data_IF_779256681964
#
_entry.id   IF_779256681964
#
_cell.length_a   1.000
_cell.length_b   1.000
_cell.length_c   1.000
_cell.angle_alpha   90.00
_cell.angle_beta   90.00
_cell.angle_gamma   90.00
#
_symmetry.space_group_name_H-M   'P 1'
#
loop_
_entity.id
_entity.type
_entity.pdbx_description
1 polymer ?
#
# COMPACT_ATOMS: atom_id res chain seq x y z
N UNK A 1 42.42 -16.55 -21.52
CA UNK A 1 42.01 -15.67 -20.87
C UNK A 1 40.56 -14.56 -20.96
N UNK A 2 39.27 -15.41 -20.72
CA UNK A 2 38.23 -14.38 -20.96
C UNK A 2 37.61 -13.60 -19.93
N UNK A 3 36.99 -12.21 -19.82
CA UNK A 3 36.50 -12.31 -19.12
C UNK A 3 35.16 -11.31 -19.78
N UNK A 4 33.90 -12.29 -19.19
CA UNK A 4 32.64 -11.87 -19.64
C UNK A 4 31.59 -12.00 -18.21
N UNK A 5 31.85 -11.47 -17.18
CA UNK A 5 31.14 -11.55 -16.03
C UNK A 5 30.86 -10.72 -15.20
N UNK A 6 31.30 -9.22 -15.81
CA UNK A 6 31.19 -7.78 -14.87
C UNK A 6 29.52 -7.35 -15.45
N UNK A 7 29.35 -7.79 -16.60
CA UNK A 7 28.17 -6.91 -17.06
C UNK A 7 26.99 -7.39 -16.29
N UNK A 8 26.51 -8.94 -15.91
CA UNK A 8 24.95 -9.21 -15.20
C UNK A 8 25.02 -8.95 -13.77
N UNK A 9 25.98 -8.32 -12.92
CA UNK A 9 25.88 -7.60 -11.60
C UNK A 9 25.56 -6.23 -11.60
N UNK A 10 25.42 -5.41 -12.78
CA UNK A 10 25.05 -3.81 -12.61
C UNK A 10 23.69 -4.08 -13.16
N UNK A 11 22.69 -4.56 -13.77
CA UNK A 11 21.58 -4.82 -14.07
C UNK A 11 20.33 -5.31 -12.77
N UNK A 12 21.31 -5.95 -11.83
CA UNK A 12 20.31 -6.36 -10.63
C UNK A 12 20.22 -4.98 -9.84
N UNK A 13 21.04 -4.15 -9.90
CA UNK A 13 20.79 -2.82 -8.34
C UNK A 13 19.70 -1.75 -8.47
N UNK A 14 19.12 -2.14 -9.75
CA UNK A 14 17.66 -1.12 -10.31
C UNK A 14 16.73 -1.67 -9.90
N UNK A 15 16.62 -3.18 -8.89
CA UNK A 15 15.30 -3.25 -8.82
C UNK A 15 15.14 -3.66 -7.29
N UNK A 16 13.95 -2.54 -6.26
CA UNK A 16 13.77 -2.55 -5.35
C UNK A 16 14.19 -1.05 -4.73
N UNK A 17 14.27 0.72 -5.32
CA UNK A 17 13.87 1.68 -4.93
C UNK A 17 12.26 1.42 -4.42
N UNK A 18 11.51 0.54 -3.55
CA UNK A 18 10.31 0.08 -3.07
C UNK A 18 10.47 1.27 -2.00
N UNK A 19 9.63 2.54 -2.80
CA UNK A 19 9.33 3.48 -2.23
C UNK A 19 8.91 3.44 -0.70
N UNK A 20 9.46 3.54 0.42
CA UNK A 20 8.97 2.93 1.60
C UNK A 20 8.34 4.36 2.13
N UNK A 21 6.79 4.21 1.93
CA UNK A 21 5.96 5.51 2.27
C UNK A 21 6.43 5.98 3.71
N UNK A 22 6.82 6.94 3.83
CA UNK A 22 7.39 7.71 5.15
C UNK A 22 6.14 7.74 6.44
N UNK A 23 5.90 6.85 7.14
CA UNK A 23 4.78 7.10 8.39
C UNK A 23 4.56 8.44 8.69
N UNK A 24 3.56 9.63 8.38
CA UNK A 24 3.04 10.53 9.31
C UNK A 24 2.90 10.19 10.80
N UNK A 25 3.09 9.50 11.11
CA UNK A 25 2.36 9.14 12.50
C UNK A 25 1.99 7.99 13.15
N UNK A 26 1.35 8.15 14.00
CA UNK A 26 0.15 6.55 14.73
C UNK A 26 -0.96 6.98 14.71
N UNK A 27 -1.77 5.54 14.67
CA UNK A 27 -3.23 5.17 15.77
C UNK A 27 -3.35 4.83 16.64
N UNK A 28 -4.18 4.76 16.92
CA UNK A 28 -4.58 3.65 18.07
C UNK A 28 -6.10 3.17 17.47
N UNK A 29 -6.34 1.99 17.52
CA UNK A 29 -7.83 1.16 17.72
C UNK A 29 -7.95 0.54 18.47
N UNK A 30 -9.21 0.42 19.14
CA UNK A 30 -9.31 -1.00 20.32
C UNK A 30 -10.44 -1.63 19.27
N UNK A 31 -10.17 -3.31 19.50
CA UNK A 31 -11.14 -4.19 18.33
C UNK A 31 -11.82 -4.95 20.18
N UNK A 32 -12.82 -5.28 19.77
CA UNK A 32 -13.72 -6.23 21.13
C UNK A 32 -14.04 -7.38 20.11
N UNK A 33 -13.27 -8.22 20.43
CA UNK A 33 -13.73 -9.61 20.30
C UNK A 33 -14.92 -10.63 20.82
N UNK A 34 -15.90 -11.13 19.95
CA UNK A 34 -17.24 -11.98 20.69
C UNK A 34 -17.58 -12.71 19.78
N UNK A 35 -17.23 -13.76 20.47
CA UNK A 35 -17.40 -15.25 19.63
C UNK A 35 -16.92 -15.52 18.00
N UNK A 36 -16.04 -14.81 17.55
CA UNK A 36 -15.88 -14.98 16.57
C UNK A 36 -16.57 -13.76 15.50
N UNK A 37 -17.16 -12.40 16.03
CA UNK A 37 -17.77 -10.92 15.77
C UNK A 37 -16.33 -10.17 16.10
N UNK A 38 -15.56 -9.37 15.33
CA UNK A 38 -14.96 -8.03 15.22
C UNK A 38 -15.20 -7.01 15.79
N UNK A 39 -15.82 -6.12 16.35
CA UNK A 39 -16.25 -4.89 16.30
C UNK A 39 -15.37 -4.03 16.61
N UNK A 40 -15.22 -3.30 15.41
CA UNK A 40 -13.68 -2.08 15.82
C UNK A 40 -14.32 -0.66 16.48
N UNK A 41 -13.51 -0.68 17.92
CA UNK A 41 -13.87 0.71 18.35
C UNK A 41 -13.33 1.92 17.61
N UNK A 42 -13.36 3.11 18.79
CA UNK A 42 -13.30 4.56 17.96
C UNK A 42 -11.52 4.73 17.46
N UNK A 43 -11.34 5.33 16.37
CA UNK A 43 -9.97 5.29 15.99
C UNK A 43 -9.54 6.78 16.80
N UNK A 44 -8.48 7.22 17.53
CA UNK A 44 -7.39 8.11 18.00
C UNK A 44 -6.01 8.12 17.52
N UNK A 45 -5.44 9.45 16.55
CA UNK A 45 -4.46 9.77 16.28
C UNK A 45 -3.44 10.08 17.37
N UNK A 46 -2.35 9.52 17.30
CA UNK A 46 -1.57 9.56 17.80
C UNK A 46 -0.22 10.46 17.78
N UNK A 47 0.30 11.48 18.52
CA UNK A 47 1.62 12.51 17.85
C UNK A 47 2.87 11.29 17.81
N UNK A 48 2.76 10.42 18.28
CA UNK A 48 4.29 9.62 18.32
C UNK A 48 4.25 8.24 17.53
N UNK A 49 5.50 7.87 17.50
CA UNK A 49 5.61 7.05 16.59
C UNK A 49 5.16 5.44 16.89
N UNK A 50 4.72 4.24 16.02
CA UNK A 50 4.70 3.00 16.59
C UNK A 50 5.93 2.62 17.33
N UNK A 51 5.49 1.99 18.81
CA UNK A 51 6.58 1.28 19.28
C UNK A 51 7.26 0.02 18.25
N UNK A 52 8.79 0.20 18.34
CA UNK A 52 9.09 -1.03 17.09
C UNK A 52 9.34 -2.24 17.78
N UNK A 53 9.23 -2.67 18.51
CA UNK A 53 9.14 -3.93 19.60
C UNK A 53 8.01 -4.46 19.47
N UNK A 54 7.16 -5.23 18.80
CA UNK A 54 6.01 -6.17 18.61
C UNK A 54 6.29 -7.43 18.30
N UNK A 55 6.03 -8.74 19.15
CA UNK A 55 6.26 -9.68 18.67
C UNK A 55 5.41 -9.90 17.93
N UNK A 56 5.28 -10.26 16.59
CA UNK A 56 4.32 -10.82 15.30
C UNK A 56 3.93 -12.09 15.90
N UNK A 57 2.87 -12.66 16.00
CA UNK A 57 2.66 -14.42 16.44
C UNK A 57 2.47 -15.40 14.85
N UNK A 58 2.99 -15.79 14.62
CA UNK A 58 2.79 -16.84 13.33
C UNK A 58 1.58 -17.41 13.05
N UNK A 59 0.74 -17.03 13.97
CA UNK A 59 -0.74 -17.76 13.94
C UNK A 59 -1.55 -16.29 14.32
N UNK A 60 -2.65 -16.36 14.27
CA UNK A 60 -3.44 -15.25 14.97
C UNK A 60 -4.78 -14.38 13.75
N UNK A 61 -4.55 -12.85 13.82
CA UNK A 61 -5.27 -12.22 13.00
C UNK A 61 -4.32 -11.38 12.73
N UNK A 62 -4.65 -10.47 11.11
CA UNK A 62 -3.79 -9.46 10.66
C UNK A 62 -4.38 -8.24 10.42
N UNK A 63 -3.86 -7.15 10.87
CA UNK A 63 -4.42 -6.13 10.77
C UNK A 63 -3.49 -5.06 8.90
N UNK A 64 -4.28 -4.67 8.03
CA UNK A 64 -3.87 -4.35 7.08
C UNK A 64 -3.94 -3.39 6.76
N UNK A 65 -3.60 -2.17 6.45
CA UNK A 65 -3.37 -0.91 6.23
C UNK A 65 -3.93 -0.69 4.56
N UNK A 66 -4.81 -0.31 3.54
CA UNK A 66 -5.13 -0.36 2.60
C UNK A 66 -5.49 1.04 1.79
N UNK A 67 -4.26 1.60 1.06
CA UNK A 67 -4.99 2.69 0.07
C UNK A 67 -5.78 3.21 -0.46
N UNK A 68 -6.20 4.14 -0.91
CA UNK A 68 -7.13 4.74 -1.77
C UNK A 68 -7.24 3.91 -3.37
N UNK A 69 -5.90 3.66 -3.75
CA UNK A 69 -5.35 2.67 -5.11
C UNK A 69 -5.67 1.34 -4.70
N UNK A 70 -5.89 0.76 -3.70
CA UNK A 70 -6.16 -0.57 -3.16
C UNK A 70 -5.25 -1.41 -2.27
N UNK A 71 -3.52 -0.30 -2.81
CA UNK A 71 -2.71 -1.24 -2.30
C UNK A 71 -2.49 -1.51 -0.69
N UNK A 72 -1.46 -2.28 -0.43
CA UNK A 72 -1.17 -2.65 0.72
C UNK A 72 -0.02 -1.82 0.93
N UNK A 73 -0.28 -0.73 2.18
CA UNK A 73 0.87 0.42 2.64
C UNK A 73 1.28 -0.35 4.12
N UNK A 74 0.60 -1.50 4.81
CA UNK A 74 1.36 -1.71 5.56
C UNK A 74 0.52 -3.08 6.10
N UNK A 75 0.90 -4.15 6.68
CA UNK A 75 0.63 -5.60 6.89
C UNK A 75 0.97 -5.59 8.94
N UNK A 76 -0.05 -6.43 9.74
CA UNK A 76 1.16 -6.72 11.10
C UNK A 76 -0.07 -7.88 11.60
N UNK A 77 0.91 -8.81 12.14
CA UNK A 77 0.12 -9.59 12.65
C UNK A 77 -0.27 -9.18 14.41
N UNK A 78 -1.65 -10.14 15.15
CA UNK A 78 -1.80 -9.70 16.20
C UNK A 78 -2.74 -11.28 16.74
N UNK A 79 -3.29 -11.18 18.09
CA UNK A 79 -3.75 -12.01 18.44
C UNK A 79 -4.52 -11.17 19.76
N UNK A 80 -5.45 -11.68 19.78
CA UNK A 80 -7.06 -11.55 20.85
C UNK A 80 -6.21 -11.97 22.67
N UNK A 81 -5.38 -12.86 22.55
CA UNK A 81 -5.00 -13.67 23.66
C UNK A 81 -6.05 -14.52 24.50
N UNK A 82 -6.45 -14.53 23.03
CA UNK A 82 -7.86 -15.86 23.72
C UNK A 82 -7.10 -17.09 24.85
N UNK A 83 -7.36 -17.12 25.68
CA UNK A 83 -6.48 -18.21 26.54
C UNK A 83 -7.84 -18.90 26.86
N UNK A 84 -8.06 -19.69 26.07
CA UNK A 84 -9.47 -20.78 26.26
C UNK A 84 -9.02 -21.38 28.09
N UNK A 85 -9.95 -21.26 29.37
CA UNK A 85 -9.89 -21.60 30.23
C UNK A 85 -10.85 -22.71 29.73
N UNK A 86 -10.84 -24.42 30.49
CA UNK A 86 -11.03 -25.57 30.22
C UNK A 86 -12.70 -25.56 30.24
N UNK A 87 -13.31 -24.41 29.90
CA UNK A 87 -14.53 -25.01 29.66
C UNK A 87 -15.27 -24.45 28.56
N UNK A 88 -15.03 -25.30 27.34
CA UNK A 88 -16.00 -24.94 26.45
C UNK A 88 -17.02 -24.56 25.71
N UNK A 89 -17.90 -24.04 26.44
CA UNK A 89 -18.93 -23.04 26.94
C UNK A 89 -18.99 -21.77 26.93
N UNK A 90 -17.50 -21.00 27.57
CA UNK A 90 -17.35 -19.89 28.02
C UNK A 90 -17.60 -19.35 26.79
N UNK A 91 -18.48 -17.87 26.67
CA UNK A 91 -18.39 -16.68 25.76
C UNK A 91 -16.99 -16.32 25.92
N UNK A 92 -15.74 -15.99 24.77
CA UNK A 92 -14.88 -15.52 24.50
C UNK A 92 -15.15 -14.61 24.33
N UNK A 93 -14.72 -13.54 25.51
CA UNK A 93 -14.67 -12.51 24.89
C UNK A 93 -13.26 -11.39 25.59
N UNK A 94 -12.96 -10.60 24.23
CA UNK A 94 -11.47 -10.14 24.34
C UNK A 94 -11.46 -9.03 23.71
N UNK A 95 -10.38 -7.67 24.36
CA UNK A 95 -10.49 -6.20 24.05
C UNK A 95 -9.02 -6.56 23.76
N UNK A 96 -8.22 -6.05 22.37
CA UNK A 96 -7.08 -5.35 21.90
C UNK A 96 -6.68 -4.03 21.33
N UNK A 97 -6.08 -3.61 22.03
CA UNK A 97 -5.20 -2.08 21.69
C UNK A 97 -4.37 -2.39 20.77
N UNK A 98 -4.49 -2.05 19.02
CA UNK A 98 -3.68 -1.51 18.10
C UNK A 98 -2.98 -0.70 18.46
N UNK A 99 -1.95 -0.35 18.06
CA UNK A 99 -1.05 0.93 17.39
C UNK A 99 -0.61 0.92 16.09
N UNK A 100 -0.66 1.36 15.19
CA UNK A 100 -0.50 1.24 14.07
C UNK A 100 -0.18 2.67 13.19
N UNK A 101 1.00 2.43 11.81
CA UNK A 101 1.39 3.61 11.34
C UNK A 101 0.11 4.32 10.79
N UNK A 102 0.39 5.47 10.36
CA UNK A 102 -0.52 6.34 9.61
C UNK A 102 0.11 7.05 8.33
N UNK A 103 -0.42 6.76 7.58
CA UNK A 103 -0.25 7.13 5.89
C UNK A 103 -1.14 8.50 5.37
N UNK A 104 -0.11 9.21 4.87
CA UNK A 104 -1.22 9.98 4.09
C UNK A 104 -2.55 9.59 3.15
N UNK A 105 -1.53 7.96 2.28
CA UNK A 105 -3.11 7.63 1.59
C UNK A 105 -4.11 6.60 1.77
N UNK A 106 -3.72 6.75 3.39
CA UNK A 106 -4.62 5.58 4.02
C UNK A 106 -5.89 5.27 3.58
N UNK A 107 -7.02 4.50 3.47
CA UNK A 107 -7.92 4.52 3.32
C UNK A 107 -9.12 3.42 4.23
N UNK A 108 -8.54 2.16 3.92
CA UNK A 108 -9.03 1.80 4.84
C UNK A 108 -8.46 0.54 6.07
N UNK A 109 -8.86 0.04 7.07
CA UNK A 109 -8.05 -0.88 7.84
C UNK A 109 -8.82 -2.49 7.90
N UNK A 110 -8.27 -3.68 7.27
CA UNK A 110 -8.79 -4.71 7.28
C UNK A 110 -8.17 -5.33 8.09
N UNK A 111 -9.39 -6.36 8.67
CA UNK A 111 -8.54 -7.38 9.93
C UNK A 111 -9.25 -8.45 9.21
N UNK A 112 -8.38 -9.34 9.35
CA UNK A 112 -8.51 -10.65 8.51
C UNK A 112 -8.01 -11.77 9.49
N UNK A 113 -8.46 -13.03 9.47
CA UNK A 113 -7.95 -14.30 10.07
C UNK A 113 -7.19 -15.15 9.63
N UNK A 114 -6.55 -16.23 10.19
CA UNK A 114 -5.59 -16.82 9.78
C UNK A 114 -5.92 -17.73 8.37
N UNK A 115 -6.97 -17.24 7.80
CA UNK A 115 -7.59 -18.17 6.79
C UNK A 115 -7.36 -17.01 5.48
N UNK A 116 -7.10 -15.57 6.15
CA UNK A 116 -7.05 -14.34 5.47
C UNK A 116 -8.13 -13.91 4.70
N UNK A 117 -9.25 -14.44 5.43
CA UNK A 117 -10.63 -13.98 5.07
C UNK A 117 -10.76 -12.28 5.65
N UNK A 118 -11.62 -11.73 5.29
CA UNK A 118 -12.25 -10.38 5.62
C UNK A 118 -13.23 -10.38 7.08
N UNK A 119 -12.59 -10.33 8.57
CA UNK A 119 -13.47 -10.11 9.40
C UNK A 119 -14.36 -9.28 9.55
N UNK A 120 -13.25 -7.62 9.46
CA UNK A 120 -13.76 -6.33 9.67
C UNK A 120 -13.12 -5.47 8.86
N UNK A 121 -13.49 -4.37 8.46
CA UNK A 121 -13.16 -3.43 7.96
C UNK A 121 -13.14 -1.76 8.16
N UNK A 122 -12.03 -0.81 8.53
CA UNK A 122 -12.54 0.12 9.36
C UNK A 122 -12.10 1.22 8.40
N UNK A 123 -12.99 2.43 7.79
CA UNK A 123 -12.50 3.51 6.89
C UNK A 123 -11.95 4.20 8.12
N UNK A 124 -10.92 4.87 6.91
CA UNK A 124 -9.42 5.70 7.97
C UNK A 124 -9.79 6.70 7.14
N UNK A 125 -10.42 6.58 5.96
CA UNK A 125 -10.33 8.07 4.97
C UNK A 125 -10.19 9.51 5.44
N UNK A 126 -11.02 9.78 6.66
CA UNK A 126 -11.52 10.98 7.41
C UNK A 126 -9.49 11.12 8.12
N UNK A 127 -8.95 10.21 8.63
CA UNK A 127 -7.77 10.31 8.95
C UNK A 127 -6.12 10.81 7.84
N UNK A 128 -7.20 10.52 6.54
CA UNK A 128 -6.19 10.41 5.38
C UNK A 128 -5.52 12.02 5.06
N UNK A 129 -4.54 12.73 4.73
CA UNK A 129 -4.02 13.54 4.39
C UNK A 129 -4.00 13.89 2.65
N UNK A 130 -4.01 13.06 1.97
CA UNK A 130 -4.32 12.78 0.64
C UNK A 130 -5.17 11.83 -0.13
N UNK A 131 -6.51 12.09 -0.49
CA UNK A 131 -7.55 11.13 -1.01
C UNK A 131 -7.54 10.59 -2.32
N UNK A 132 -6.05 11.08 -2.77
CA UNK A 132 -5.87 10.89 -4.35
C UNK A 132 -7.06 11.24 -5.75
N UNK A 133 -7.73 12.01 -5.73
CA UNK A 133 -8.77 12.40 -6.12
C UNK A 133 -8.54 13.42 -7.07
N UNK A 134 -6.83 13.81 -7.38
CA UNK A 134 -6.08 14.64 -8.49
C UNK A 134 -6.35 15.96 -8.29
N UNK A 135 -7.23 16.76 -7.01
CA UNK A 135 -7.24 17.85 -6.73
C UNK A 135 -6.21 18.32 -5.70
N UNK A 136 -5.56 19.01 -5.57
CA UNK A 136 -4.95 20.33 -4.43
C UNK A 136 -5.35 20.77 -3.11
N UNK A 137 -5.91 19.74 -2.00
CA UNK A 137 -6.68 20.41 -1.29
C UNK A 137 -5.92 21.26 0.01
N UNK A 138 -5.75 22.24 0.26
CA UNK A 138 -4.56 22.83 0.54
C UNK A 138 -5.25 22.57 2.20
N UNK A 139 -6.66 22.59 2.25
CA UNK A 139 -7.73 23.17 3.51
C UNK A 139 -7.58 21.43 4.53
N UNK A 140 -7.21 20.50 3.46
CA UNK A 140 -6.90 18.90 4.11
C UNK A 140 -5.32 18.61 4.23
N UNK A 141 -4.93 20.38 4.13
CA UNK A 141 -3.35 20.33 4.29
C UNK A 141 -2.58 19.14 3.08
N UNK A 142 -3.10 18.83 2.14
CA UNK A 142 -2.65 18.40 1.12
C UNK A 142 -1.58 19.39 0.39
N UNK A 143 -0.12 19.28 0.05
CA UNK A 143 0.66 19.64 -0.21
C UNK A 143 1.63 18.50 -1.65
N UNK A 144 2.55 19.11 -2.52
CA UNK A 144 3.49 18.42 -2.98
C UNK A 144 4.23 17.78 -2.23
N UNK A 145 4.78 17.89 -1.02
CA UNK A 145 5.52 16.80 -0.07
C UNK A 145 4.52 15.91 0.60
N UNK A 146 2.93 16.24 0.49
CA UNK A 146 2.25 14.96 1.53
C UNK A 146 1.32 14.53 0.77
N UNK A 147 1.11 15.04 -0.61
CA UNK A 147 0.30 14.22 -1.72
C UNK A 147 0.57 14.21 -2.88
N UNK A 148 1.76 13.98 -3.91
CA UNK A 148 2.35 14.81 -4.55
C UNK A 148 1.47 14.08 -5.85
N UNK A 149 0.90 13.13 -6.10
CA UNK A 149 -0.13 12.60 -6.98
C UNK A 149 -1.08 13.41 -6.98
N UNK A 150 -1.38 14.17 -6.22
CA UNK A 150 -2.70 15.31 -6.81
C UNK A 150 -1.96 16.64 -6.77
N UNK A 151 -0.85 17.25 -5.53
CA UNK A 151 -0.57 18.52 -5.82
C UNK A 151 0.65 18.15 -7.11
N UNK A 152 0.44 18.27 -7.62
CA UNK A 152 1.74 18.18 -9.12
C UNK A 152 2.06 19.67 -8.97
N UNK A 153 3.49 20.10 -8.74
CA UNK A 153 3.76 21.25 -9.21
C UNK A 153 3.98 21.30 -10.15
N UNK A 154 2.69 22.20 -10.92
CA UNK A 154 2.98 22.94 -12.24
C UNK A 154 4.46 23.13 -11.77
N UNK A 155 5.03 22.80 -12.89
CA UNK A 155 6.68 23.96 -12.94
C UNK A 155 5.99 25.04 -13.31
N UNK A 156 7.05 25.62 -12.33
CA UNK A 156 6.62 27.36 -12.24
C UNK A 156 7.14 27.92 -13.31
N UNK A 157 6.50 27.71 -14.93
CA UNK A 157 7.17 28.56 -15.53
C UNK A 157 7.00 29.98 -15.09
N UNK A 158 8.42 30.36 -14.71
CA UNK A 158 8.30 31.70 -14.27
C UNK A 158 7.93 32.75 -15.19
N UNK A 159 6.87 33.11 -14.54
CA UNK A 159 6.15 34.42 -15.33
C UNK A 159 6.75 34.74 -16.07
N UNK A 160 6.26 34.95 -17.09
CA UNK A 160 6.59 35.54 -17.95
C UNK A 160 5.55 36.53 -18.12
N UNK A 161 5.68 37.97 -17.04
CA UNK A 161 4.85 38.93 -16.95
C UNK A 161 3.99 39.43 -17.72
N UNK A 162 2.81 38.80 -18.78
CA UNK A 162 2.13 39.20 -19.84
C UNK A 162 1.18 39.83 -19.25
N UNK A 163 0.81 40.83 -19.12
CA UNK A 163 -0.48 42.19 -18.73
C UNK A 163 -1.10 41.57 -19.82
N UNK A 164 -2.91 42.28 -18.49
CA UNK A 164 -3.88 41.68 -19.09
C UNK A 164 -4.66 42.48 -20.45
N UNK A 165 -4.95 41.01 -21.38
CA UNK A 165 -6.11 42.07 -22.51
C UNK A 165 -6.31 40.36 -22.64
N UNK A 166 -7.82 40.80 -22.43
CA UNK A 166 -8.95 40.37 -23.23
C UNK A 166 -9.42 39.13 -23.21
N UNK A 167 -10.84 38.65 -22.59
CA UNK A 167 -11.44 37.10 -22.52
C UNK A 167 -12.00 37.43 -24.01
N UNK A 168 -11.66 36.16 -24.58
CA UNK A 168 -11.73 35.33 -25.62
C UNK A 168 -12.86 33.88 -24.98
N UNK A 169 -13.88 34.08 -24.92
CA UNK A 169 -14.93 32.92 -24.67
C UNK A 169 -14.28 31.62 -25.69
N UNK A 170 -14.34 30.12 -25.33
CA UNK A 170 -12.98 29.66 -26.35
C UNK A 170 -14.02 27.93 -26.40
N UNK A 171 -14.96 27.95 -26.99
CA UNK A 171 -15.98 26.89 -27.26
C UNK A 171 -15.24 25.62 -27.05
N UNK A 172 -15.20 25.04 -26.56
CA UNK A 172 -14.92 23.64 -25.96
C UNK A 172 -14.73 22.38 -26.97
N UNK A 173 -14.46 22.49 -27.73
CA UNK A 173 -14.30 20.86 -28.77
C UNK A 173 -14.53 19.81 -28.30
N UNK A 174 -15.52 18.58 -28.37
CA UNK A 174 -15.48 17.51 -27.56
C UNK A 174 -14.46 16.42 -28.48
N UNK A 175 -12.97 16.06 -27.80
CA UNK A 175 -12.19 15.59 -28.03
C UNK A 175 -12.46 13.76 -28.11
N UNK A 176 -12.45 13.41 -29.24
CA UNK A 176 -12.40 11.98 -29.93
C UNK A 176 -11.34 11.44 -29.12
N UNK A 177 -11.87 10.41 -28.50
CA UNK A 177 -10.48 9.41 -27.44
C UNK A 177 -9.99 8.86 -28.78
N UNK A 178 -8.63 8.71 -28.84
CA UNK A 178 -7.50 8.12 -29.43
C UNK A 178 -7.19 6.60 -28.96
N UNK A 179 -7.56 6.21 -29.88
CA UNK A 179 -7.59 4.59 -30.37
C UNK A 179 -6.31 3.90 -29.45
N UNK A 180 -6.44 3.52 -28.35
CA UNK A 180 -4.70 2.79 -27.72
C UNK A 180 -4.82 1.47 -28.34
N UNK A 181 -3.72 2.63 -29.51
CA UNK A 181 -2.92 1.42 -30.36
C UNK A 181 -1.53 0.48 -29.79
N UNK A 182 -1.39 -0.45 -28.94
CA UNK A 182 -0.75 -1.56 -29.28
C UNK A 182 1.06 -2.02 -28.74
N UNK A 183 0.60 -2.20 -27.33
CA UNK A 183 1.45 -2.45 -26.63
C UNK A 183 1.81 -4.27 -26.08
N UNK A 184 0.84 -4.95 -26.97
CA UNK A 184 0.87 -6.15 -26.67
C UNK A 184 2.09 -6.71 -27.03
N UNK A 185 3.41 -6.31 -28.39
CA UNK A 185 4.76 -7.09 -28.34
C UNK A 185 5.77 -6.59 -27.28
N UNK A 186 5.61 -5.65 -26.35
CA UNK A 186 6.16 -5.65 -25.01
C UNK A 186 5.96 -6.53 -23.75
N UNK A 187 4.74 -7.30 -23.79
CA UNK A 187 3.84 -7.83 -22.83
C UNK A 187 4.35 -9.05 -23.39
N UNK A 188 4.12 -9.58 -24.50
CA UNK A 188 4.80 -11.04 -25.38
C UNK A 188 6.36 -11.43 -25.18
N UNK A 189 7.33 -10.42 -24.75
CA UNK A 189 8.66 -10.49 -24.90
C UNK A 189 8.56 -10.72 -23.40
N UNK A 190 7.96 -10.18 -22.59
CA UNK A 190 7.63 -10.47 -21.32
C UNK A 190 8.17 -11.63 -20.56
N UNK A 191 6.71 -12.14 -21.08
CA UNK A 191 6.57 -13.69 -20.73
C UNK A 191 7.53 -14.57 -21.67
N UNK A 192 7.89 -14.81 -22.30
CA UNK A 192 9.03 -15.40 -23.40
C UNK A 192 10.08 -15.46 -22.44
N UNK A 193 10.35 -14.16 -21.47
CA UNK A 193 11.87 -14.32 -21.07
C UNK A 193 11.54 -14.44 -19.57
N UNK A 194 10.31 -14.80 -19.11
CA UNK A 194 10.11 -15.17 -17.87
C UNK A 194 10.04 -16.90 -17.63
N UNK A 195 9.73 -17.71 -18.93
CA UNK A 195 9.32 -19.02 -19.48
C UNK A 195 11.03 -19.42 -19.37
N UNK A 196 11.35 -19.16 -19.90
CA UNK A 196 13.01 -19.11 -20.14
C UNK A 196 14.17 -19.09 -18.93
N UNK A 197 13.48 -18.05 -18.27
CA UNK A 197 14.25 -18.44 -16.84
C UNK A 197 13.74 -19.68 -15.58
N UNK A 198 12.48 -19.54 -16.15
CA UNK A 198 11.34 -21.11 -15.31
C UNK A 198 12.36 -22.45 -15.50
N UNK A 199 12.48 -22.35 -16.94
CA UNK A 199 12.82 -23.83 -17.59
C UNK A 199 14.59 -24.13 -17.27
N UNK A 200 15.26 -22.91 -16.79
CA UNK A 200 17.02 -23.03 -16.51
C UNK A 200 17.25 -23.12 -15.13
N UNK A 201 16.15 -22.79 -14.16
CA UNK A 201 15.78 -22.90 -12.92
C UNK A 201 15.40 -24.15 -12.60
N UNK A 202 14.61 -25.02 -13.61
CA UNK A 202 14.42 -26.52 -13.63
C UNK A 202 15.12 -27.73 -13.71
N UNK A 203 16.08 -26.60 -15.11
CA UNK A 203 17.08 -27.97 -15.37
C UNK A 203 18.23 -27.55 -14.39
N UNK A 204 18.61 -26.61 -14.03
CA UNK A 204 19.84 -26.72 -12.41
C UNK A 204 19.40 -27.66 -11.48
N UNK A 205 18.39 -27.18 -11.37
CA UNK A 205 17.44 -28.19 -9.97
C UNK A 205 17.31 -29.62 -10.49
N UNK A 206 17.06 -30.34 -12.02
CA UNK A 206 17.37 -31.46 -11.39
C UNK A 206 18.61 -32.23 -12.25
N UNK A 207 19.42 -31.43 -12.40
CA UNK A 207 21.26 -31.09 -12.39
C UNK A 207 21.56 -31.73 -10.95
N UNK A 208 20.99 -31.44 -10.07
CA UNK A 208 21.41 -31.45 -8.58
C UNK A 208 21.28 -32.76 -8.14
N UNK A 209 19.69 -32.91 -8.85
CA UNK A 209 19.06 -34.02 -7.95
C UNK A 209 19.75 -35.49 -8.48
N UNK A 210 20.74 -35.29 -9.75
CA UNK A 210 21.16 -36.59 -9.84
C UNK A 210 23.13 -36.66 -9.25
N UNK A 211 23.24 -35.63 -8.45
CA UNK A 211 24.89 -35.72 -8.15
C UNK A 211 24.49 -36.19 -6.66
#
# INVERSE_FOLDING_TARGET
>A
MNAPTLSVMLAFTFILSVSVAAAAGSFSIGLHYDNGVVAPGAVQLLEREPPDFFHEPEEGYAARIIAFNGSELYSRGFDFGLWAYDNPEVLVVADVQLILPSFNNMNELHITDNEGRLIAAVDLSEYAVCNQNKVCNADYGETAATCPEDCIKAETQPAEETLPEQAKEKTVAEEKPAALKKDYILIGALIAVFVIIIALVLAVRKKQAQE
#
